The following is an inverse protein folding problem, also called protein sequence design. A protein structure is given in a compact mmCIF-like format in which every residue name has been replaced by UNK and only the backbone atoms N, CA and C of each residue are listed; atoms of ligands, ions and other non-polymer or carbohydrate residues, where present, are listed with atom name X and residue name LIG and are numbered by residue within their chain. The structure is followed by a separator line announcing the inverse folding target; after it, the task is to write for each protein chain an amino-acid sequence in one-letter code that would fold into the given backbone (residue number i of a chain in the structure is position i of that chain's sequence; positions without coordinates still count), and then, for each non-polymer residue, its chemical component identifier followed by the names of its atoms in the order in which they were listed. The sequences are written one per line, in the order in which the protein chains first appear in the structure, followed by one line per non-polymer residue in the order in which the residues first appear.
data_IF_556122924277
#
_entry.id   IF_556122924277
#
_cell.length_a   1.000
_cell.length_b   1.000
_cell.length_c   1.000
_cell.angle_alpha   90.00
_cell.angle_beta   90.00
_cell.angle_gamma   90.00
#
_symmetry.space_group_name_H-M   'P 1'
#
loop_
_entity.id
_entity.type
_entity.pdbx_description
1 polymer ?
#
# COMPACT_ATOMS: atom_id res chain seq x y z
N UNK A 1 18.91 26.41 -22.73
CA UNK A 1 18.42 26.43 -21.31
C UNK A 1 17.06 26.53 -21.61
N UNK A 2 16.49 27.19 -22.94
CA UNK A 2 14.88 27.24 -22.79
C UNK A 2 13.94 25.72 -22.90
N UNK A 3 14.84 24.58 -23.55
CA UNK A 3 14.70 23.43 -23.15
C UNK A 3 14.50 22.99 -21.74
N UNK A 4 14.94 22.99 -21.18
CA UNK A 4 14.93 22.43 -19.67
C UNK A 4 13.90 23.52 -19.11
N UNK A 5 13.61 24.74 -18.90
CA UNK A 5 12.49 25.27 -18.60
C UNK A 5 11.25 24.75 -19.50
N UNK A 6 11.29 24.65 -20.46
CA UNK A 6 9.97 23.82 -20.57
C UNK A 6 9.61 22.71 -20.38
N UNK A 7 10.39 21.90 -19.84
CA UNK A 7 10.35 20.75 -19.23
C UNK A 7 9.88 20.67 -18.09
N UNK A 8 10.27 21.44 -17.29
CA UNK A 8 9.93 22.37 -15.89
C UNK A 8 8.27 22.71 -16.17
N UNK A 9 7.99 23.15 -16.65
CA UNK A 9 6.73 23.58 -17.08
C UNK A 9 5.61 22.46 -17.19
N UNK A 10 6.59 21.98 -18.07
CA UNK A 10 5.65 20.69 -18.55
C UNK A 10 4.95 19.08 -17.44
N UNK A 11 6.41 19.35 -16.44
CA UNK A 11 6.27 18.35 -14.96
C UNK A 11 4.92 19.57 -14.37
N UNK A 12 5.23 21.22 -14.06
CA UNK A 12 4.30 21.52 -13.41
C UNK A 12 2.56 21.51 -13.99
N UNK A 13 2.65 21.41 -15.04
CA UNK A 13 1.79 21.06 -15.65
C UNK A 13 0.89 19.87 -15.50
N UNK A 14 1.27 18.85 -16.10
CA UNK A 14 1.24 17.81 -15.31
C UNK A 14 0.69 17.76 -13.90
N UNK A 15 1.07 17.95 -12.87
CA UNK A 15 0.76 18.06 -11.33
C UNK A 15 -0.50 19.02 -11.23
N UNK A 16 -1.87 18.57 -12.18
CA UNK A 16 -3.52 18.83 -11.38
C UNK A 16 -2.93 19.51 -9.71
N UNK A 17 -4.07 20.17 -9.08
CA UNK A 17 -4.42 20.26 -7.93
C UNK A 17 -3.99 18.99 -7.16
N UNK A 18 -2.54 19.00 -6.48
CA UNK A 18 -2.12 17.71 -5.43
C UNK A 18 -3.20 17.85 -4.51
N UNK A 19 -3.88 16.78 -4.75
CA UNK A 19 -4.85 16.40 -2.87
C UNK A 19 -4.24 17.04 -1.96
N UNK A 20 -5.00 18.05 -1.07
CA UNK A 20 -4.42 18.56 0.02
C UNK A 20 -4.27 17.66 1.20
N UNK A 21 -4.37 16.29 0.71
CA UNK A 21 -4.75 15.34 1.87
C UNK A 21 -3.23 14.94 2.18
N UNK A 22 -2.26 15.61 1.69
CA UNK A 22 -0.81 14.99 2.10
C UNK A 22 0.37 16.33 1.68
N UNK A 23 0.66 16.78 3.25
CA UNK A 23 1.93 17.64 3.13
C UNK A 23 3.12 17.19 2.30
N UNK A 24 4.26 18.12 2.22
CA UNK A 24 5.70 17.35 1.69
C UNK A 24 6.41 16.70 2.69
N UNK A 25 5.90 17.17 3.83
CA UNK A 25 6.36 16.17 5.17
C UNK A 25 5.91 14.49 5.00
N UNK A 26 4.56 14.81 4.85
CA UNK A 26 3.83 13.49 4.67
C UNK A 26 4.51 12.60 3.74
N UNK A 27 4.39 12.87 2.87
CA UNK A 27 5.09 12.18 1.35
C UNK A 27 6.68 11.38 2.10
N UNK A 28 7.38 11.90 2.87
CA UNK A 28 8.50 11.19 3.27
C UNK A 28 8.00 10.34 4.83
N UNK A 29 6.94 10.72 4.90
CA UNK A 29 6.31 9.69 6.24
C UNK A 29 6.17 8.29 5.44
N UNK A 30 5.31 8.48 4.55
CA UNK A 30 4.51 7.23 4.04
C UNK A 30 5.88 6.39 3.35
N UNK A 31 6.64 7.43 2.73
CA UNK A 31 7.94 6.46 1.96
C UNK A 31 8.25 5.69 3.01
N UNK A 32 8.69 6.06 4.10
CA UNK A 32 9.55 5.45 5.06
C UNK A 32 8.63 4.42 5.97
N UNK A 33 7.09 4.49 5.90
CA UNK A 33 6.27 3.48 6.60
C UNK A 33 6.02 2.61 4.86
N UNK A 34 6.10 2.84 3.76
CA UNK A 34 6.82 1.74 2.89
C UNK A 34 7.67 1.19 2.55
N UNK A 35 8.50 1.72 3.56
CA UNK A 35 9.89 0.79 2.87
C UNK A 35 10.31 -0.07 4.34
N UNK A 36 9.80 0.25 5.51
CA UNK A 36 9.61 -0.51 6.48
C UNK A 36 8.75 -1.80 6.21
N UNK A 37 7.41 -1.48 5.52
CA UNK A 37 6.73 -3.08 4.96
C UNK A 37 7.49 -3.58 3.90
N UNK A 38 8.04 -3.03 3.14
CA UNK A 38 8.71 -3.47 1.98
C UNK A 38 9.97 -4.73 2.40
N UNK A 39 10.47 -4.43 3.67
CA UNK A 39 11.89 -4.99 4.56
C UNK A 39 11.17 -6.19 5.06
N UNK A 40 9.64 -6.05 5.99
CA UNK A 40 8.85 -7.25 6.20
C UNK A 40 8.30 -8.11 5.20
N UNK A 41 7.99 -7.72 3.86
CA UNK A 41 7.79 -8.45 2.94
C UNK A 41 9.02 -8.97 2.72
N UNK A 42 10.16 -9.38 2.32
CA UNK A 42 11.33 -9.20 1.64
C UNK A 42 11.76 -10.74 3.22
N UNK A 43 11.16 -10.02 4.11
CA UNK A 43 11.55 -11.09 5.52
C UNK A 43 10.91 -12.42 5.21
N UNK A 44 9.49 -12.42 4.58
CA UNK A 44 8.44 -13.12 4.90
C UNK A 44 8.87 -13.89 3.54
N UNK A 45 9.26 -13.80 2.38
CA UNK A 45 9.73 -14.37 1.22
C UNK A 45 10.72 -15.12 1.55
N UNK A 46 11.99 -14.59 2.08
CA UNK A 46 12.90 -15.54 3.16
C UNK A 46 12.50 -16.50 3.91
N UNK A 47 11.68 -16.51 4.89
CA UNK A 47 10.74 -17.41 5.25
C UNK A 47 10.08 -18.37 4.96
N UNK A 48 9.13 -18.09 3.49
CA UNK A 48 8.62 -18.90 2.74
C UNK A 48 9.46 -20.11 2.15
N UNK A 49 10.86 -19.51 1.34
CA UNK A 49 11.81 -19.97 0.93
C UNK A 49 12.15 -21.33 1.80
N UNK A 50 12.25 -20.52 3.07
CA UNK A 50 12.90 -21.47 4.14
C UNK A 50 11.78 -22.76 4.60
N UNK A 51 10.96 -22.81 4.61
CA UNK A 51 9.75 -23.43 4.61
C UNK A 51 9.93 -24.16 3.66
N UNK A 52 9.89 -24.28 2.28
CA UNK A 52 9.45 -24.51 1.27
C UNK A 52 10.98 -25.79 1.14
N UNK A 53 12.30 -25.25 1.19
CA UNK A 53 13.12 -26.34 1.49
C UNK A 53 13.51 -27.22 2.28
N UNK A 54 12.65 -26.35 3.57
CA UNK A 54 12.38 -27.71 5.02
C UNK A 54 11.76 -28.72 4.61
N UNK A 55 10.34 -28.38 3.96
CA UNK A 55 9.15 -29.45 3.54
C UNK A 55 10.16 -30.29 2.17
N UNK A 56 10.65 -29.91 1.23
CA UNK A 56 11.50 -31.03 0.57
C UNK A 56 12.72 -31.56 1.33
N UNK A 57 13.19 -31.27 1.93
CA UNK A 57 14.45 -32.19 2.23
C UNK A 57 13.65 -32.86 3.63
N UNK A 58 12.82 -32.31 4.40
CA UNK A 58 12.55 -33.75 5.40
C UNK A 58 10.79 -34.29 5.06
N UNK A 59 10.24 -33.97 4.14
CA UNK A 59 8.93 -34.36 3.73
C UNK A 59 8.65 -35.29 2.56
N UNK A 60 10.10 -34.78 1.64
CA UNK A 60 10.54 -35.09 0.18
C UNK A 60 9.44 -34.40 -0.60
N UNK A 61 8.44 -33.35 -0.50
CA UNK A 61 7.76 -32.81 -1.38
C UNK A 61 8.24 -32.03 -1.77
N UNK A 62 8.57 -32.21 -3.11
CA UNK A 62 9.15 -31.24 -4.24
C UNK A 62 8.32 -29.82 -4.30
N UNK A 63 9.20 -28.39 -4.80
CA UNK A 63 8.85 -27.31 -4.77
C UNK A 63 8.02 -26.95 -5.96
N UNK A 64 8.50 -28.02 -7.39
CA UNK A 64 7.53 -28.06 -8.42
C UNK A 64 6.17 -28.54 -8.05
N UNK A 65 5.83 -29.37 -7.21
CA UNK A 65 4.53 -29.81 -6.73
C UNK A 65 3.96 -28.62 -5.76
N UNK A 66 4.71 -27.83 -5.01
CA UNK A 66 4.02 -27.09 -4.35
C UNK A 66 3.48 -25.72 -5.68
N UNK A 67 4.34 -25.05 -6.70
CA UNK A 67 4.16 -24.11 -7.13
C UNK A 67 2.91 -24.69 -7.83
N UNK A 68 2.79 -26.06 -8.23
CA UNK A 68 1.39 -26.69 -9.25
C UNK A 68 0.35 -26.78 -8.40
N UNK A 69 0.41 -26.45 -6.89
CA UNK A 69 -0.43 -26.67 -6.29
C UNK A 69 -1.54 -26.03 -6.22
N UNK A 70 -2.81 -26.54 -6.59
CA UNK A 70 -4.13 -25.51 -6.93
C UNK A 70 -5.25 -25.70 -5.90
N UNK A 71 -5.38 -24.45 -5.03
CA UNK A 71 -6.19 -24.79 -3.89
C UNK A 71 -7.52 -24.85 -3.81
N UNK A 72 -8.19 -25.74 -3.19
CA UNK A 72 -9.53 -25.87 -3.71
C UNK A 72 -10.36 -24.91 -3.27
N UNK A 73 -11.63 -24.76 -3.79
CA UNK A 73 -12.61 -24.04 -3.42
C UNK A 73 -12.89 -23.21 -1.61
N UNK A 74 -12.34 -24.33 -1.31
CA UNK A 74 -12.99 -24.37 0.36
C UNK A 74 -11.72 -23.35 0.65
N UNK A 75 -10.35 -23.68 0.59
CA UNK A 75 -9.03 -23.24 0.72
C UNK A 75 -9.18 -21.66 -0.44
N UNK A 76 -9.55 -21.54 -1.05
CA UNK A 76 -9.49 -20.25 -1.43
C UNK A 76 -10.76 -19.42 -0.87
N UNK A 77 -11.86 -19.77 -0.50
CA UNK A 77 -12.89 -18.76 0.57
C UNK A 77 -12.09 -18.57 1.74
N UNK A 78 -11.39 -19.70 2.64
CA UNK A 78 -10.77 -19.08 3.73
C UNK A 78 -9.35 -18.09 3.57
N UNK A 79 -9.01 -18.08 2.46
CA UNK A 79 -7.77 -17.12 1.96
C UNK A 79 -8.79 -15.65 1.70
N UNK A 80 -9.77 -15.96 1.28
CA UNK A 80 -10.59 -14.87 0.36
C UNK A 80 -10.80 -14.09 2.30
N UNK A 81 -11.28 -15.04 3.19
CA UNK A 81 -11.56 -13.82 4.17
C UNK A 81 -10.27 -13.56 5.09
N UNK A 82 -9.86 -14.02 5.27
CA UNK A 82 -8.24 -13.16 5.33
C UNK A 82 -7.32 -12.41 4.49
N UNK A 83 -7.87 -11.99 3.70
CA UNK A 83 -7.54 -10.87 2.44
C UNK A 83 -8.19 -10.17 3.06
N UNK A 84 -9.77 -10.04 2.59
CA UNK A 84 -10.63 -8.56 3.45
C UNK A 84 -9.81 -8.12 4.93
N UNK A 85 -10.08 -8.93 5.87
CA UNK A 85 -9.85 -8.72 7.02
C UNK A 85 -8.47 -8.14 7.09
N UNK A 86 -7.42 -8.49 6.13
CA UNK A 86 -6.66 -7.62 6.56
C UNK A 86 -6.43 -6.18 5.57
N UNK A 87 -6.88 -6.27 4.40
CA UNK A 87 -7.59 -5.50 3.52
C UNK A 87 -8.11 -4.11 4.29
N UNK A 88 -9.36 -4.83 5.41
CA UNK A 88 -10.08 -3.63 6.25
C UNK A 88 -9.48 -3.36 7.45
N UNK A 89 -7.85 -3.86 7.65
CA UNK A 89 -7.07 -3.30 8.55
C UNK A 89 -6.16 -2.21 7.54
N UNK A 90 -5.67 -2.32 7.01
CA UNK A 90 -4.57 -1.61 6.35
C UNK A 90 -5.71 -0.42 5.93
N UNK A 91 -6.86 -0.35 5.28
CA UNK A 91 -7.66 0.79 4.81
C UNK A 91 -8.91 1.52 6.22
N UNK A 92 -8.46 0.92 7.42
CA UNK A 92 -8.71 1.16 8.37
C UNK A 92 -9.03 2.82 8.43
N UNK A 93 -8.01 3.35 8.67
CA UNK A 93 -7.87 4.67 8.68
C UNK A 93 -8.34 5.43 7.49
N UNK A 94 -8.07 5.75 6.52
CA UNK A 94 -8.74 6.09 5.06
C UNK A 94 -10.42 5.77 5.47
N UNK A 95 -11.25 4.45 5.69
CA UNK A 95 -12.31 4.57 5.91
C UNK A 95 -12.49 5.69 7.00
N UNK A 96 -11.85 5.43 8.23
CA UNK A 96 -12.91 6.66 9.38
C UNK A 96 -12.84 8.19 8.72
N UNK A 97 -11.50 8.59 8.00
CA UNK A 97 -11.57 9.96 7.62
C UNK A 97 -12.60 9.83 6.33
N UNK A 98 -12.82 9.03 5.58
CA UNK A 98 -13.94 9.13 4.64
C UNK A 98 -15.42 9.34 5.29
N UNK A 99 -15.47 8.26 6.69
CA UNK A 99 -16.64 8.82 7.40
C UNK A 99 -16.79 9.80 8.19
N UNK A 100 -15.64 10.28 8.42
CA UNK A 100 -15.49 11.92 9.28
C UNK A 100 -16.17 13.14 8.07
N UNK A 101 -15.49 12.61 7.10
CA UNK A 101 -16.06 13.76 5.65
C UNK A 101 -17.05 13.77 5.27
N UNK A 102 -17.75 12.86 5.06
CA UNK A 102 -19.49 11.88 4.91
C UNK A 102 -19.72 12.57 6.10
N UNK A 103 -19.63 12.53 7.07
CA UNK A 103 -20.40 12.77 8.28
C UNK A 103 -20.44 14.74 8.46
N UNK A 104 -19.43 15.17 7.88
CA UNK A 104 -19.26 16.71 7.84
C UNK A 104 -19.61 16.99 6.45
N UNK A 105 -21.31 16.86 6.10
CA UNK A 105 -21.92 18.20 5.63
C UNK A 105 -22.21 19.04 6.19
N UNK A 106 -21.17 19.79 6.17
CA UNK A 106 -21.08 21.33 7.43
C UNK A 106 -19.85 22.17 6.42
N UNK A 107 -20.03 23.49 6.46
CA UNK A 107 -19.27 24.53 6.04
C UNK A 107 -17.72 23.97 5.76
N UNK A 108 -16.86 24.88 4.47
CA UNK A 108 -15.75 24.59 4.41
C UNK A 108 -14.33 24.84 5.03
N UNK A 109 -13.85 23.98 5.14
CA UNK A 109 -12.70 24.01 6.23
C UNK A 109 -12.08 25.34 6.22
N UNK A 110 -11.91 25.79 6.84
CA UNK A 110 -12.07 27.75 6.93
C UNK A 110 -10.13 27.68 6.35
N UNK A 111 -9.50 28.32 5.43
CA UNK A 111 -8.29 28.42 4.49
C UNK A 111 -7.76 29.19 5.89
N UNK A 112 -6.67 28.42 6.68
CA UNK A 112 -5.65 29.35 7.03
C UNK A 112 -5.26 30.52 6.12
N UNK A 113 -5.92 31.74 6.50
CA UNK A 113 -5.44 32.89 6.28
C UNK A 113 -4.00 33.25 6.25
N UNK A 114 -3.15 33.57 5.04
CA UNK A 114 -2.20 34.44 5.17
C UNK A 114 -0.75 33.68 5.78
N UNK A 115 0.25 33.66 5.16
CA UNK A 115 1.11 33.78 5.64
C UNK A 115 1.65 35.19 6.29
N UNK A 116 1.86 35.47 7.45
CA UNK A 116 3.21 36.72 7.67
C UNK A 116 4.37 35.77 7.50
#
# INVERSE_FOLDING_TARGET
MEKLAAVKCSVAAEAGPRSDFLWPSDTDTVLSIVMALAGEVATLYERVDTIERVVEQELGLSREKLDAFVASSAAQAERGQWHDAFVARLMRRLTQEVAILQAKDGPPIPRKSAGD
#
